data_IF_884475120476
#
_entry.id   IF_884475120476
#
_cell.length_a   1.000
_cell.length_b   1.000
_cell.length_c   1.000
_cell.angle_alpha   90.00
_cell.angle_beta   90.00
_cell.angle_gamma   90.00
#
_symmetry.space_group_name_H-M   'P 1'
#
loop_
_entity.id
_entity.type
_entity.pdbx_description
1 polymer ?
#
# COMPACT_ATOMS: atom_id res chain seq x y z
N UNK A 1 -7.45 18.90 21.22
CA UNK A 1 -7.55 17.78 20.10
C UNK A 1 -8.77 18.08 19.21
N UNK A 2 -8.01 17.42 18.02
CA UNK A 2 -9.06 17.31 16.89
C UNK A 2 -9.64 16.18 16.54
N UNK A 3 -10.45 15.66 16.34
CA UNK A 3 -10.95 14.50 16.18
C UNK A 3 -11.42 14.63 14.32
N UNK A 4 -10.87 13.63 13.51
CA UNK A 4 -11.29 12.86 12.36
C UNK A 4 -12.06 11.38 12.06
N UNK A 5 -13.23 11.68 11.66
CA UNK A 5 -14.09 10.36 11.56
C UNK A 5 -14.30 10.21 10.05
N UNK A 6 -13.29 10.37 9.42
CA UNK A 6 -13.25 10.30 7.86
C UNK A 6 -12.22 9.32 7.61
N UNK A 7 -11.81 8.64 6.08
CA UNK A 7 -10.94 8.19 5.24
C UNK A 7 -9.45 9.50 5.23
N UNK A 8 -8.32 10.01 6.16
CA UNK A 8 -7.95 11.31 5.61
C UNK A 8 -6.84 10.70 4.86
N UNK A 9 -6.48 11.44 3.49
CA UNK A 9 -5.44 11.36 3.26
C UNK A 9 -4.44 11.93 3.98
N UNK A 10 -3.02 11.35 4.08
CA UNK A 10 -2.04 12.10 4.48
C UNK A 10 -0.85 11.43 4.11
N UNK A 11 0.05 12.30 3.70
CA UNK A 11 1.10 12.33 3.11
C UNK A 11 2.39 11.29 4.33
N UNK A 12 2.97 10.72 3.05
CA UNK A 12 4.38 9.67 3.99
C UNK A 12 5.20 10.90 3.74
N UNK A 13 6.00 11.01 5.16
CA UNK A 13 7.18 11.15 5.04
C UNK A 13 8.56 10.23 4.96
N UNK A 14 8.50 9.15 4.27
CA UNK A 14 9.41 8.40 3.76
C UNK A 14 9.81 9.10 2.40
N UNK A 15 11.17 8.16 2.19
CA UNK A 15 12.18 8.27 1.13
C UNK A 15 11.38 7.42 0.14
N UNK A 16 11.77 7.21 -1.04
CA UNK A 16 11.23 5.87 -2.03
C UNK A 16 11.84 4.93 -2.06
N UNK A 17 13.44 5.06 -1.09
CA UNK A 17 13.96 3.64 -0.78
C UNK A 17 13.38 3.46 0.40
N UNK A 18 13.10 4.43 0.90
CA UNK A 18 12.23 3.49 2.17
C UNK A 18 10.95 2.58 2.00
N UNK A 19 9.94 3.55 1.60
CA UNK A 19 8.92 2.93 0.70
C UNK A 19 9.15 1.69 0.17
N UNK A 20 10.42 1.55 -0.92
CA UNK A 20 10.50 0.43 -1.32
C UNK A 20 10.72 -1.05 -0.60
N UNK A 21 11.86 -0.39 0.37
CA UNK A 21 12.24 -1.31 1.97
C UNK A 21 11.11 -2.03 2.16
N UNK A 22 10.02 -1.16 2.72
CA UNK A 22 8.79 -1.80 3.29
C UNK A 22 8.19 -2.31 2.38
N UNK A 23 7.63 -2.27 1.24
CA UNK A 23 7.10 -3.27 0.06
C UNK A 23 7.63 -3.99 0.23
N UNK A 24 9.14 -4.44 -0.16
CA UNK A 24 9.95 -5.52 0.02
C UNK A 24 9.75 -6.27 0.99
N UNK A 25 9.42 -5.93 2.27
CA UNK A 25 9.44 -6.69 3.75
C UNK A 25 7.74 -7.27 3.51
N UNK A 26 6.96 -6.22 2.91
CA UNK A 26 5.78 -7.11 2.84
C UNK A 26 5.74 -8.26 1.80
N UNK A 27 6.12 -7.89 0.69
CA UNK A 27 6.18 -8.89 -0.29
C UNK A 27 7.12 -10.64 -0.08
N UNK A 28 8.23 -9.90 1.03
CA UNK A 28 8.90 -11.01 1.35
C UNK A 28 8.23 -11.98 2.62
N UNK A 29 7.10 -11.02 2.98
CA UNK A 29 6.13 -12.33 4.11
C UNK A 29 5.01 -13.02 3.62
N UNK A 30 4.96 -12.27 2.59
CA UNK A 30 4.32 -13.30 1.62
C UNK A 30 3.80 -13.64 0.53
N UNK A 31 5.45 -14.58 0.68
CA UNK A 31 6.00 -15.78 -0.09
C UNK A 31 4.79 -16.46 -0.47
N UNK A 32 4.28 -17.05 -1.85
CA UNK A 32 3.14 -18.63 -2.02
C UNK A 32 1.95 -17.80 -1.74
N UNK A 33 1.94 -16.63 -1.49
CA UNK A 33 0.51 -15.88 -1.53
C UNK A 33 0.29 -14.94 -2.18
N UNK A 34 -1.11 -14.80 -2.24
CA UNK A 34 -1.58 -13.66 -2.64
C UNK A 34 -2.39 -12.36 -1.69
N UNK A 35 -2.38 -11.19 -2.52
CA UNK A 35 -2.35 -9.88 -1.89
C UNK A 35 -2.98 -9.06 -2.81
N UNK A 36 -3.58 -7.91 -2.25
CA UNK A 36 -4.04 -7.38 -3.25
C UNK A 36 -4.09 -5.86 -3.53
N UNK A 37 -3.86 -4.76 -4.13
CA UNK A 37 -3.36 -3.34 -3.87
C UNK A 37 -3.80 -2.76 -2.88
N UNK A 38 -4.63 -2.47 -2.48
CA UNK A 38 -5.58 -2.18 -1.28
C UNK A 38 -5.23 -2.77 0.10
N UNK A 39 -4.88 -4.21 0.22
CA UNK A 39 -3.83 -4.76 1.63
C UNK A 39 -2.30 -4.29 1.19
N UNK A 40 -1.85 -4.07 0.41
CA UNK A 40 -0.31 -3.27 0.41
C UNK A 40 -0.44 -2.05 0.97
N UNK A 41 -1.55 -1.08 0.31
CA UNK A 41 -1.42 0.32 0.50
C UNK A 41 -2.20 0.34 2.53
N UNK A 42 -2.83 -0.61 2.62
CA UNK A 42 -3.28 -0.45 4.15
C UNK A 42 -1.97 -0.74 4.66
N UNK A 43 -1.31 -1.97 4.69
CA UNK A 43 -0.28 -2.00 5.33
C UNK A 43 0.97 -1.16 5.02
N UNK A 44 1.05 -0.34 4.09
CA UNK A 44 2.39 0.73 4.45
C UNK A 44 1.66 2.11 5.46
N UNK A 45 0.62 2.42 5.14
CA UNK A 45 0.03 3.31 6.31
C UNK A 45 -0.15 2.67 7.57
N UNK A 46 -0.44 1.73 7.44
CA UNK A 46 -0.27 1.30 9.15
C UNK A 46 1.52 1.21 9.64
N UNK A 47 2.13 0.96 8.93
CA UNK A 47 3.59 0.70 9.43
C UNK A 47 4.24 2.30 9.57
N UNK A 48 3.41 3.28 8.50
CA UNK A 48 3.82 4.53 8.68
C UNK A 48 3.28 5.22 9.68
N UNK A 49 1.98 5.14 10.19
CA UNK A 49 1.36 5.71 11.25
C UNK A 49 2.56 5.15 12.59
N UNK A 50 2.43 4.08 12.76
CA UNK A 50 3.54 3.36 13.86
C UNK A 50 4.83 3.44 13.91
N UNK A 51 5.61 4.25 12.68
CA UNK A 51 6.48 4.46 13.31
C UNK A 51 6.61 6.41 12.60
N UNK A 52 5.32 7.13 12.98
CA UNK A 52 5.38 8.53 13.34
C UNK A 52 5.49 9.35 11.43
N UNK A 53 5.43 8.81 10.09
CA UNK A 53 6.00 8.70 9.30
C UNK A 53 5.17 9.47 8.46
N UNK A 54 3.85 9.96 9.14
CA UNK A 54 2.70 10.42 8.26
C UNK A 54 2.59 12.11 9.12
N UNK A 55 2.45 12.94 7.69
CA UNK A 55 2.26 14.27 7.86
C UNK A 55 0.94 14.72 8.87
N UNK A 56 1.11 14.22 10.23
CA UNK A 56 -0.37 14.36 11.12
C UNK A 56 0.19 15.39 11.58
N UNK A 57 -1.70 16.31 12.01
CA UNK A 57 -1.08 17.44 12.81
C UNK A 57 -1.00 17.50 13.82
N UNK A 58 -0.36 18.05 14.58
CA UNK A 58 -0.48 17.88 16.15
C UNK A 58 -1.99 17.60 16.72
N UNK A 59 -1.99 17.44 17.95
CA UNK A 59 -2.88 17.09 19.11
C UNK A 59 -3.95 16.68 18.37
N UNK A 60 -4.05 15.65 17.38
CA UNK A 60 -5.26 15.27 15.69
C UNK A 60 -5.20 13.64 16.44
N UNK A 61 -6.10 13.13 16.53
CA UNK A 61 -6.54 11.67 16.19
C UNK A 61 -7.22 11.34 14.44
N UNK A 62 -6.94 10.72 14.06
CA UNK A 62 -7.56 10.26 12.60
C UNK A 62 -8.10 8.54 13.12
N UNK A 63 -9.44 8.58 12.60
CA UNK A 63 -10.17 7.01 12.82
C UNK A 63 -9.89 6.35 11.00
N UNK A 64 -9.32 7.05 10.71
CA UNK A 64 -9.32 6.23 9.05
C UNK A 64 -7.99 7.25 8.24
N UNK A 65 -7.27 6.55 7.80
CA UNK A 65 -6.11 7.16 6.80
C UNK A 65 -5.62 5.99 5.98
N UNK A 66 -5.56 7.35 4.60
CA UNK A 66 -5.52 6.38 3.50
C UNK A 66 -4.21 7.49 2.55
N UNK A 67 -3.56 6.94 1.89
CA UNK A 67 -2.85 7.36 1.45
C UNK A 67 -3.46 8.71 -0.15
N UNK A 68 -2.19 9.67 -0.06
CA UNK A 68 -2.84 10.76 -0.89
C UNK A 68 -2.37 10.10 -2.50
N UNK A 69 -3.35 10.93 -3.28
CA UNK A 69 -3.08 10.49 -4.53
C UNK A 69 -1.52 10.12 -5.48
N UNK A 70 -1.02 11.03 -4.62
CA UNK A 70 0.55 11.19 -5.28
C UNK A 70 1.68 10.04 -4.35
N UNK A 71 1.39 9.69 -3.23
CA UNK A 71 1.80 8.22 -2.61
C UNK A 71 1.46 7.17 -2.93
N UNK A 72 -0.20 6.98 -3.59
CA UNK A 72 -0.90 5.84 -3.94
C UNK A 72 0.12 5.46 -5.73
N UNK A 73 0.48 6.46 -5.86
CA UNK A 73 0.72 6.71 -7.38
C UNK A 73 2.50 5.82 -7.14
N UNK A 74 2.75 6.90 -6.50
CA UNK A 74 4.35 6.44 -6.12
C UNK A 74 4.21 4.93 -5.43
N UNK A 75 3.41 4.54 -4.86
CA UNK A 75 3.47 2.68 -4.91
C UNK A 75 3.29 2.23 -5.73
N UNK A 76 2.29 2.54 -7.02
CA UNK A 76 2.62 1.78 -7.61
C UNK A 76 3.26 1.65 -8.75
N UNK A 77 4.40 2.56 -8.95
CA UNK A 77 5.98 2.92 -9.68
C UNK A 77 6.51 1.86 -8.95
N UNK A 78 7.07 1.56 -7.48
CA UNK A 78 7.56 0.85 -6.57
C UNK A 78 7.49 -0.62 -6.92
N UNK A 79 5.95 -0.79 -7.02
CA UNK A 79 4.89 -2.25 -7.37
C UNK A 79 5.59 -2.70 -8.51
N UNK A 80 5.26 -1.67 -9.85
CA UNK A 80 5.73 -1.56 -10.94
C UNK A 80 7.08 -2.47 -10.71
N UNK A 81 7.94 -2.02 -9.96
CA UNK A 81 9.99 -2.43 -10.26
C UNK A 81 9.77 -4.20 -10.03
N UNK A 82 9.04 -4.26 -8.49
CA UNK A 82 8.88 -5.63 -8.88
C UNK A 82 8.11 -6.87 -9.43
N UNK A 83 7.26 -6.11 -9.97
CA UNK A 83 6.56 -6.53 -11.70
C UNK A 83 7.83 -7.02 -12.01
N UNK A 84 8.27 -6.14 -12.65
CA UNK A 84 9.51 -6.05 -13.66
C UNK A 84 10.90 -7.13 -13.18
N UNK A 85 11.10 -7.28 -12.15
CA UNK A 85 11.83 -7.89 -11.60
C UNK A 85 11.66 -9.48 -11.15
N UNK A 86 10.08 -9.78 -11.44
CA UNK A 86 9.40 -11.31 -11.62
C UNK A 86 9.67 -11.65 -9.68
N UNK A 87 9.23 -10.22 -8.95
CA UNK A 87 9.14 -11.24 -7.85
C UNK A 87 7.66 -11.20 -7.33
N UNK A 88 6.90 -10.05 -8.00
CA UNK A 88 5.22 -10.37 -8.09
C UNK A 88 4.77 -10.67 -9.38
N UNK A 89 3.42 -11.17 -9.67
CA UNK A 89 2.84 -11.47 -10.90
C UNK A 89 1.34 -10.44 -10.60
N UNK A 90 0.40 -10.14 -11.49
CA UNK A 90 -0.61 -10.07 -11.67
C UNK A 90 -1.76 -11.12 -11.38
N UNK A 91 -2.50 -11.71 -10.81
CA UNK A 91 -3.39 -12.64 -10.96
C UNK A 91 -4.56 -12.58 -12.30
N UNK A 92 -4.09 -12.51 -13.38
CA UNK A 92 -5.86 -11.79 -14.39
C UNK A 92 -6.80 -12.93 -14.37
N UNK A 93 -6.34 -13.61 -14.01
CA UNK A 93 -7.67 -15.26 -13.48
C UNK A 93 -8.63 -14.56 -12.13
N UNK A 94 -7.87 -13.92 -11.27
CA UNK A 94 -8.67 -13.09 -10.57
C UNK A 94 -8.93 -11.98 -10.33
N UNK A 95 -8.36 -11.09 -11.42
CA UNK A 95 -8.27 -9.28 -11.39
C UNK A 95 -9.67 -8.96 -11.44
N UNK A 96 -9.82 -7.58 -11.28
CA UNK A 96 -11.25 -7.07 -11.13
C UNK A 96 -11.61 -6.86 -12.69
N UNK A 97 -10.82 -6.53 -13.62
CA UNK A 97 -10.92 -6.50 -15.18
C UNK A 97 -11.39 -7.78 -15.62
N UNK A 98 -11.03 -8.79 -15.04
CA UNK A 98 -11.60 -10.36 -15.33
C UNK A 98 -12.80 -10.91 -14.26
N UNK A 99 -13.38 -10.10 -13.22
CA UNK A 99 -14.23 -10.36 -12.26
C UNK A 99 -15.31 -8.59 -12.07
N UNK A 100 -15.84 -8.40 -12.65
CA UNK A 100 -16.41 -7.53 -12.30
C UNK A 100 -16.90 -6.67 -10.75
N UNK A 101 -17.34 -7.99 -10.02
CA UNK A 101 -17.70 -7.67 -8.73
C UNK A 101 -16.31 -7.42 -7.67
N UNK A 102 -15.08 -7.07 -8.34
CA UNK A 102 -13.99 -6.87 -7.11
C UNK A 102 -13.14 -6.03 -7.84
N UNK A 103 -12.86 -4.45 -6.82
CA UNK A 103 -12.21 -3.50 -7.67
C UNK A 103 -11.02 -3.38 -7.59
N UNK A 104 -10.40 -4.44 -6.62
CA UNK A 104 -9.23 -4.09 -6.12
C UNK A 104 -8.24 -5.32 -6.87
N UNK A 105 -6.77 -4.37 -7.85
CA UNK A 105 -6.17 -5.60 -8.43
C UNK A 105 -5.35 -6.85 -7.19
N UNK A 106 -5.40 -8.24 -7.79
CA UNK A 106 -4.89 -9.05 -6.94
C UNK A 106 -3.48 -9.23 -7.53
N UNK A 107 -2.59 -9.25 -7.01
CA UNK A 107 -1.10 -10.03 -7.11
C UNK A 107 -0.67 -11.30 -5.94
N UNK A 108 0.32 -12.39 -6.88
CA UNK A 108 0.91 -13.28 -6.51
C UNK A 108 2.30 -13.55 -6.07
N UNK A 109 3.16 -13.37 -5.11
CA UNK A 109 4.54 -13.49 -4.63
C UNK A 109 4.67 -14.46 -5.53
N UNK A 110 5.96 -14.44 -6.02
CA UNK A 110 6.73 -15.79 -6.48
C UNK A 110 7.23 -16.21 -5.37
N UNK A 111 6.85 -17.88 -5.33
CA UNK A 111 7.62 -18.97 -3.92
C UNK A 111 9.11 -18.81 -4.46
#
# INVERSE_FOLDING_TARGET
>A
MRYYYDNRPLKLLCSDMEVKNIVKTFISEHKGKSFTFSELSQFLVDFADENHLLDKEEDTTYNGIILTDLDGKRLSLILGEFLLEGKVFINFYRNPFCNISNEDTIFIVKS
#
